data_IF_909518259372
#
_entry.id   IF_909518259372
#
_cell.length_a   1.000
_cell.length_b   1.000
_cell.length_c   1.000
_cell.angle_alpha   90.00
_cell.angle_beta   90.00
_cell.angle_gamma   90.00
#
_symmetry.space_group_name_H-M   'P 1'
#
loop_
_entity.id
_entity.type
_entity.pdbx_description
1 polymer ?
2 non-polymer ?
3 water ?
#
# COMPACT_ATOMS: atom_id res chain seq x y z
N UNK A 3 -2.65 -13.79 -12.12
CA UNK A 3 -2.61 -12.34 -12.04
C UNK A 3 -1.20 -11.77 -12.03
N UNK A 4 -0.96 -10.64 -12.73
CA UNK A 4 0.37 -10.01 -12.74
C UNK A 4 0.21 -8.50 -12.52
N UNK A 5 0.72 -8.02 -11.39
CA UNK A 5 0.61 -6.62 -11.00
C UNK A 5 1.71 -5.70 -11.56
N UNK A 6 2.62 -6.25 -12.33
CA UNK A 6 3.76 -5.50 -12.86
C UNK A 6 3.23 -4.33 -13.67
N UNK A 7 3.81 -3.16 -13.45
CA UNK A 7 3.56 -1.99 -14.27
C UNK A 7 3.73 -0.72 -13.45
N UNK A 8 3.38 0.40 -14.07
CA UNK A 8 3.42 1.70 -13.44
C UNK A 8 1.98 2.24 -13.37
N UNK A 9 1.62 2.78 -12.22
CA UNK A 9 0.24 3.05 -11.86
C UNK A 9 0.11 4.41 -11.19
N UNK A 10 -0.86 5.20 -11.61
CA UNK A 10 -1.04 6.57 -11.16
C UNK A 10 -2.29 6.71 -10.33
N UNK A 11 -2.20 7.36 -9.16
CA UNK A 11 -3.40 7.42 -8.33
C UNK A 11 -4.52 8.23 -8.99
N UNK A 12 -5.72 7.63 -9.03
CA UNK A 12 -6.94 8.27 -9.48
C UNK A 12 -7.84 8.72 -8.32
N UNK A 13 -8.12 7.86 -7.33
CA UNK A 13 -8.85 8.30 -6.15
C UNK A 13 -8.17 7.71 -4.90
N UNK A 14 -8.40 8.39 -3.78
CA UNK A 14 -7.95 7.99 -2.46
C UNK A 14 -9.06 8.35 -1.47
N UNK A 15 -9.88 7.36 -1.08
CA UNK A 15 -11.15 7.59 -0.37
C UNK A 15 -10.99 7.26 1.11
N UNK A 16 -11.32 8.21 2.00
CA UNK A 16 -11.29 8.02 3.46
C UNK A 16 -9.88 7.87 4.05
N UNK A 17 -8.87 8.40 3.35
CA UNK A 17 -7.49 8.32 3.80
C UNK A 17 -7.31 8.94 5.17
N UNK A 18 -7.97 10.08 5.41
CA UNK A 18 -7.84 10.84 6.67
C UNK A 18 -8.22 10.00 7.88
N UNK A 19 -9.35 9.32 7.79
CA UNK A 19 -9.78 8.50 8.91
C UNK A 19 -8.86 7.32 9.11
N UNK A 20 -8.37 6.72 8.01
CA UNK A 20 -7.37 5.65 8.11
C UNK A 20 -6.20 6.17 8.92
N UNK A 21 -5.64 7.31 8.51
CA UNK A 21 -4.50 7.80 9.25
C UNK A 21 -4.86 8.16 10.69
N UNK A 22 -6.04 8.74 10.91
CA UNK A 22 -6.48 9.04 12.28
C UNK A 22 -6.47 7.77 13.13
N UNK A 23 -6.91 6.64 12.56
CA UNK A 23 -6.92 5.38 13.27
C UNK A 23 -5.51 4.83 13.52
N UNK A 24 -4.52 5.26 12.77
CA UNK A 24 -3.14 4.88 13.05
C UNK A 24 -2.51 5.80 14.07
N UNK A 25 -3.26 6.81 14.54
CA UNK A 25 -2.79 7.82 15.48
C UNK A 25 -1.79 8.77 14.86
N UNK A 26 -1.85 8.95 13.54
CA UNK A 26 -1.00 9.94 12.91
C UNK A 26 -1.48 11.34 13.26
N UNK A 27 -0.55 12.21 13.63
CA UNK A 27 -0.93 13.49 14.17
C UNK A 27 -1.56 14.38 13.10
N UNK A 28 -2.38 15.30 13.58
CA UNK A 28 -3.28 16.06 12.71
C UNK A 28 -2.50 16.73 11.59
N UNK A 29 -1.29 17.22 11.88
CA UNK A 29 -0.54 17.97 10.87
C UNK A 29 0.01 17.06 9.79
N UNK A 30 0.51 15.89 10.17
CA UNK A 30 0.98 14.94 9.16
C UNK A 30 -0.17 14.41 8.32
N UNK A 31 -1.34 14.19 8.94
CA UNK A 31 -2.52 13.81 8.16
C UNK A 31 -2.78 14.80 7.01
N UNK A 32 -2.63 16.09 7.26
CA UNK A 32 -2.84 17.08 6.21
C UNK A 32 -1.81 16.96 5.12
N UNK A 33 -0.53 16.85 5.48
CA UNK A 33 0.50 16.65 4.48
C UNK A 33 0.20 15.39 3.68
N UNK A 34 -0.05 14.30 4.38
CA UNK A 34 -0.17 12.98 3.74
C UNK A 34 -1.34 12.95 2.77
N UNK A 35 -2.42 13.62 3.12
CA UNK A 35 -3.65 13.59 2.32
C UNK A 35 -3.52 14.35 1.02
N UNK A 36 -2.52 15.22 0.92
CA UNK A 36 -2.25 15.92 -0.33
C UNK A 36 -1.41 15.11 -1.32
N UNK A 37 -0.78 14.04 -0.88
CA UNK A 37 0.12 13.28 -1.75
C UNK A 37 -0.71 12.34 -2.61
N UNK A 38 -0.31 12.22 -3.87
CA UNK A 38 -0.94 11.38 -4.88
C UNK A 38 0.14 10.47 -5.43
N UNK A 39 0.59 9.49 -4.64
CA UNK A 39 1.75 8.68 -5.03
C UNK A 39 1.48 7.79 -6.23
N UNK A 40 2.49 7.61 -7.09
CA UNK A 40 2.45 6.53 -8.06
C UNK A 40 2.87 5.21 -7.40
N UNK A 41 2.58 4.10 -8.07
CA UNK A 41 2.93 2.76 -7.58
C UNK A 41 3.71 2.17 -8.73
N UNK A 42 4.95 1.78 -8.47
CA UNK A 42 5.72 1.02 -9.46
C UNK A 42 5.89 -0.41 -8.95
N UNK A 43 5.36 -1.39 -9.66
CA UNK A 43 5.37 -2.74 -9.13
C UNK A 43 6.12 -3.66 -10.09
N UNK A 44 6.94 -4.56 -9.55
CA UNK A 44 7.60 -5.61 -10.36
C UNK A 44 7.28 -6.93 -9.65
N UNK A 45 6.48 -7.76 -10.29
CA UNK A 45 6.20 -9.10 -9.79
C UNK A 45 7.16 -10.06 -10.52
N UNK A 46 8.01 -10.76 -9.78
CA UNK A 46 9.14 -11.56 -10.34
C UNK A 46 9.05 -12.94 -9.71
N UNK A 47 8.31 -13.83 -10.32
CA UNK A 47 7.93 -15.03 -9.58
C UNK A 47 7.18 -14.68 -8.29
N UNK A 48 7.60 -15.26 -7.16
CA UNK A 48 7.00 -14.96 -5.85
C UNK A 48 7.62 -13.73 -5.20
N UNK A 49 8.52 -13.07 -5.89
CA UNK A 49 9.22 -11.91 -5.37
C UNK A 49 8.53 -10.69 -5.89
N UNK A 50 8.05 -9.86 -4.97
CA UNK A 50 7.31 -8.68 -5.36
C UNK A 50 8.05 -7.48 -4.82
N UNK A 51 8.19 -6.46 -5.65
CA UNK A 51 8.63 -5.17 -5.22
C UNK A 51 7.50 -4.20 -5.53
N UNK A 52 7.08 -3.46 -4.52
CA UNK A 52 6.02 -2.45 -4.66
C UNK A 52 6.59 -1.14 -4.16
N UNK A 53 6.81 -0.20 -5.07
CA UNK A 53 7.37 1.09 -4.70
C UNK A 53 6.21 2.11 -4.75
N UNK A 54 5.94 2.74 -3.63
CA UNK A 54 4.96 3.84 -3.53
C UNK A 54 5.79 5.13 -3.58
N UNK A 55 5.65 5.88 -4.65
CA UNK A 55 6.59 6.97 -4.95
C UNK A 55 5.90 8.33 -4.84
N UNK A 56 6.52 9.26 -4.12
CA UNK A 56 6.01 10.62 -4.03
C UNK A 56 7.16 11.55 -3.74
N UNK A 57 6.87 12.85 -3.79
CA UNK A 57 7.85 13.87 -3.41
C UNK A 57 8.13 13.86 -1.92
N UNK A 58 7.11 13.62 -1.10
CA UNK A 58 7.30 13.56 0.34
C UNK A 58 8.12 12.32 0.76
N UNK A 59 7.83 11.15 0.20
CA UNK A 59 8.79 10.06 0.34
C UNK A 59 8.44 8.92 -0.60
N UNK A 60 9.39 8.02 -0.73
CA UNK A 60 9.18 6.74 -1.38
C UNK A 60 9.09 5.71 -0.29
N UNK A 61 8.14 4.80 -0.45
CA UNK A 61 7.99 3.69 0.47
C UNK A 61 8.12 2.41 -0.34
N UNK A 62 9.10 1.60 0.00
CA UNK A 62 9.46 0.41 -0.78
C UNK A 62 9.08 -0.83 0.01
N UNK A 63 8.25 -1.69 -0.59
CA UNK A 63 8.05 -3.03 -0.04
C UNK A 63 8.71 -4.02 -0.97
N UNK A 64 9.55 -4.86 -0.40
CA UNK A 64 10.34 -5.79 -1.19
C UNK A 64 10.17 -7.08 -0.41
N UNK A 65 9.40 -8.03 -0.94
CA UNK A 65 9.09 -9.21 -0.13
C UNK A 65 8.87 -10.43 -1.02
N UNK A 66 8.83 -11.59 -0.35
CA UNK A 66 8.49 -12.88 -0.95
C UNK A 66 7.07 -13.26 -0.52
N UNK A 67 6.23 -13.59 -1.48
CA UNK A 67 4.84 -13.89 -1.15
C UNK A 67 4.82 -15.13 -0.27
N UNK A 68 4.00 -15.07 0.80
CA UNK A 68 3.91 -16.12 1.80
C UNK A 68 4.94 -16.09 2.93
N UNK A 69 5.99 -15.26 2.87
CA UNK A 69 7.11 -15.27 3.83
C UNK A 69 7.04 -14.02 4.70
N UNK A 70 6.82 -14.20 6.01
CA UNK A 70 6.72 -13.06 6.93
C UNK A 70 8.01 -12.27 6.97
N UNK A 71 7.88 -10.97 7.00
CA UNK A 71 9.01 -10.06 7.04
C UNK A 71 8.72 -8.91 8.00
N UNK A 72 9.79 -8.28 8.48
CA UNK A 72 9.66 -7.16 9.40
C UNK A 72 9.51 -5.87 8.61
N UNK A 73 8.41 -5.19 8.81
CA UNK A 73 8.06 -4.01 8.02
C UNK A 73 8.29 -2.77 8.86
N UNK A 74 9.18 -1.89 8.39
CA UNK A 74 9.52 -0.68 9.12
C UNK A 74 8.61 0.47 8.66
N UNK A 75 7.59 0.78 9.45
CA UNK A 75 6.64 1.85 9.18
C UNK A 75 7.04 3.13 9.89
N UNK A 76 8.30 3.24 10.28
CA UNK A 76 8.78 4.54 10.74
C UNK A 76 8.56 5.61 9.67
N UNK A 77 8.19 6.80 10.09
CA UNK A 77 7.94 7.84 9.12
C UNK A 77 6.54 7.82 8.56
N UNK A 78 5.83 6.70 8.70
CA UNK A 78 4.41 6.62 8.40
C UNK A 78 3.67 6.84 9.71
N UNK A 79 3.43 5.75 10.46
CA UNK A 79 2.86 5.85 11.81
C UNK A 79 3.86 5.46 12.91
N UNK A 80 5.15 5.43 12.60
CA UNK A 80 6.18 5.26 13.61
C UNK A 80 6.02 3.92 14.34
N UNK A 81 5.67 2.87 13.60
CA UNK A 81 5.56 1.52 14.15
C UNK A 81 6.34 0.55 13.27
N UNK A 82 6.52 -0.66 13.79
CA UNK A 82 6.99 -1.79 12.99
C UNK A 82 5.94 -2.88 13.15
N UNK A 83 5.77 -3.66 12.07
CA UNK A 83 4.87 -4.79 12.06
C UNK A 83 5.60 -6.00 11.47
N UNK A 84 5.11 -7.19 11.80
CA UNK A 84 5.52 -8.42 11.13
C UNK A 84 4.47 -8.67 10.07
N UNK A 85 4.86 -8.55 8.82
CA UNK A 85 3.89 -8.56 7.74
C UNK A 85 4.01 -9.82 6.91
N UNK A 86 2.87 -10.29 6.45
CA UNK A 86 2.82 -11.38 5.50
C UNK A 86 1.89 -11.01 4.38
N UNK A 87 2.40 -11.14 3.17
CA UNK A 87 1.65 -10.94 1.94
C UNK A 87 1.45 -12.30 1.29
N UNK A 88 0.17 -12.61 1.01
CA UNK A 88 -0.32 -13.90 0.56
C UNK A 88 -1.28 -13.70 -0.62
N UNK A 89 -1.30 -14.70 -1.51
CA UNK A 89 -2.28 -14.75 -2.58
C UNK A 89 -3.59 -15.29 -2.05
N UNK A 90 -4.68 -14.67 -2.44
CA UNK A 90 -6.02 -15.12 -2.07
C UNK A 90 -6.79 -15.17 -3.37
N UNK A 91 -6.49 -16.18 -4.18
CA UNK A 91 -7.04 -16.20 -5.52
C UNK A 91 -6.35 -15.14 -6.37
N UNK A 92 -7.14 -14.31 -7.06
CA UNK A 92 -6.54 -13.26 -7.88
C UNK A 92 -6.19 -12.00 -7.08
N UNK A 93 -6.32 -12.05 -5.75
CA UNK A 93 -6.08 -10.90 -4.88
C UNK A 93 -4.83 -11.11 -4.03
N UNK A 94 -4.11 -10.03 -3.78
CA UNK A 94 -2.96 -10.05 -2.88
C UNK A 94 -3.41 -9.56 -1.50
N UNK A 95 -3.25 -10.39 -0.47
CA UNK A 95 -3.75 -10.11 0.87
C UNK A 95 -2.57 -9.91 1.81
N UNK A 96 -2.54 -8.76 2.49
CA UNK A 96 -1.49 -8.44 3.44
C UNK A 96 -2.07 -8.31 4.87
N UNK A 97 -1.45 -9.01 5.81
CA UNK A 97 -1.74 -8.86 7.24
C UNK A 97 -0.50 -8.28 7.90
N UNK A 98 -0.67 -7.20 8.63
CA UNK A 98 0.44 -6.53 9.29
C UNK A 98 0.22 -6.72 10.79
N UNK A 99 0.87 -7.73 11.35
CA UNK A 99 0.72 -8.03 12.77
C UNK A 99 1.53 -7.04 13.58
N UNK A 100 0.86 -6.37 14.50
CA UNK A 100 1.51 -5.38 15.35
C UNK A 100 0.58 -4.80 16.41
N UNK A 101 0.92 -3.60 16.88
CA UNK A 101 0.12 -2.95 17.93
C UNK A 101 -1.34 -2.79 17.52
N UNK A 102 -1.60 -2.33 16.29
CA UNK A 102 -2.95 -2.04 15.85
C UNK A 102 -3.64 -3.32 15.44
N UNK A 103 -4.93 -3.43 15.79
CA UNK A 103 -5.76 -4.57 15.42
C UNK A 103 -6.23 -4.43 13.99
N UNK A 104 -6.33 -5.57 13.31
CA UNK A 104 -6.96 -5.61 12.01
C UNK A 104 -6.29 -4.80 10.92
N UNK A 105 -4.97 -4.66 11.01
CA UNK A 105 -4.23 -3.85 10.05
C UNK A 105 -3.82 -4.73 8.88
N UNK A 106 -4.14 -4.23 7.70
CA UNK A 106 -3.70 -4.86 6.49
C UNK A 106 -4.25 -4.15 5.29
N UNK A 107 -4.13 -4.87 4.19
CA UNK A 107 -4.56 -4.37 2.90
C UNK A 107 -4.78 -5.56 1.97
N UNK A 108 -5.48 -5.27 0.84
CA UNK A 108 -5.85 -6.20 -0.21
C UNK A 108 -5.69 -5.44 -1.52
N UNK A 109 -4.99 -6.04 -2.45
CA UNK A 109 -4.77 -5.45 -3.75
C UNK A 109 -5.30 -6.35 -4.85
N UNK A 110 -5.89 -5.76 -5.89
CA UNK A 110 -6.37 -6.56 -7.02
C UNK A 110 -6.43 -5.67 -8.25
N UNK A 111 -6.69 -6.28 -9.39
CA UNK A 111 -6.78 -5.57 -10.67
C UNK A 111 -8.18 -5.73 -11.27
N UNK A 112 -8.67 -4.65 -11.86
CA UNK A 112 -9.88 -4.70 -12.67
C UNK A 112 -9.57 -3.94 -13.95
N UNK A 113 -9.37 -4.67 -15.05
CA UNK A 113 -9.06 -4.02 -16.31
C UNK A 113 -7.77 -3.22 -16.16
N UNK A 114 -7.81 -1.92 -16.45
CA UNK A 114 -6.60 -1.11 -16.32
C UNK A 114 -6.53 -0.40 -15.00
N UNK A 115 -7.28 -0.85 -14.00
CA UNK A 115 -7.29 -0.29 -12.66
C UNK A 115 -6.61 -1.21 -11.65
N UNK A 116 -5.68 -0.65 -10.88
CA UNK A 116 -5.19 -1.28 -9.67
C UNK A 116 -6.00 -0.75 -8.49
N UNK A 117 -6.59 -1.68 -7.74
CA UNK A 117 -7.43 -1.47 -6.57
C UNK A 117 -6.70 -1.82 -5.27
N UNK A 118 -6.77 -0.93 -4.27
CA UNK A 118 -6.04 -1.09 -3.01
C UNK A 118 -6.99 -0.69 -1.88
N UNK A 119 -7.35 -1.64 -1.03
CA UNK A 119 -8.13 -1.39 0.17
C UNK A 119 -7.22 -1.54 1.37
N UNK A 120 -7.08 -0.47 2.13
CA UNK A 120 -6.24 -0.47 3.30
C UNK A 120 -7.16 -0.43 4.52
N UNK A 121 -6.78 -1.16 5.57
CA UNK A 121 -7.65 -1.37 6.72
C UNK A 121 -6.84 -1.30 8.00
N UNK A 122 -7.46 -0.70 9.02
CA UNK A 122 -7.00 -0.77 10.40
C UNK A 122 -8.14 -0.44 11.37
N UNK A 123 -8.30 -1.27 12.40
CA UNK A 123 -9.30 -1.03 13.44
C UNK A 123 -10.69 -0.81 12.84
N UNK A 124 -11.02 -1.58 11.81
CA UNK A 124 -12.34 -1.42 11.21
C UNK A 124 -12.52 -0.21 10.30
N UNK A 125 -11.56 0.64 10.18
CA UNK A 125 -11.59 1.77 9.27
C UNK A 125 -11.00 1.32 7.95
N UNK A 126 -11.64 1.69 6.84
CA UNK A 126 -11.24 1.29 5.49
C UNK A 126 -10.96 2.52 4.63
N UNK A 127 -9.83 2.49 3.96
CA UNK A 127 -9.46 3.44 2.93
C UNK A 127 -9.33 2.69 1.60
N UNK A 128 -9.88 3.27 0.53
CA UNK A 128 -9.89 2.65 -0.79
C UNK A 128 -9.24 3.60 -1.77
N UNK A 129 -8.27 3.06 -2.48
CA UNK A 129 -7.52 3.76 -3.50
C UNK A 129 -7.67 2.98 -4.79
N UNK A 130 -7.66 3.72 -5.86
CA UNK A 130 -7.67 3.16 -7.19
C UNK A 130 -6.64 3.91 -8.01
N UNK A 131 -5.86 3.15 -8.82
CA UNK A 131 -4.72 3.58 -9.66
C UNK A 131 -5.03 3.17 -11.09
N UNK A 132 -4.68 4.02 -12.03
CA UNK A 132 -4.83 3.68 -13.43
C UNK A 132 -3.44 3.34 -13.97
N UNK A 133 -3.41 2.35 -14.81
CA UNK A 133 -2.14 1.89 -15.42
C UNK A 133 -1.67 2.95 -16.42
N UNK A 134 -0.41 3.39 -16.31
CA UNK A 134 0.14 4.40 -17.20
C UNK A 134 1.44 3.92 -17.87
N UNK A 135 1.85 4.68 -18.88
CA UNK A 135 2.98 4.25 -19.69
C UNK A 135 4.10 5.23 -19.75
N UNK A 136 3.90 6.48 -19.29
CA UNK A 136 4.95 7.49 -19.28
C UNK A 136 5.78 7.30 -18.02
N UNK A 137 7.06 7.01 -18.18
CA UNK A 137 7.94 6.74 -17.04
C UNK A 137 9.06 7.76 -17.03
N UNK A 138 9.29 8.41 -15.95
CA UNK A 138 10.48 9.26 -16.00
C UNK A 138 11.17 8.98 -14.62
N UNK A 139 12.49 8.85 -14.61
CA UNK A 139 13.21 8.43 -13.37
C UNK A 139 12.72 9.07 -12.05
X LIG B 1 4.52 7.72 -0.32
X LIG B 1 3.41 8.56 -0.47
X LIG B 1 2.41 8.60 0.49
X LIG B 1 2.52 7.82 1.62
X LIG B 1 3.61 6.97 1.76
X LIG B 1 4.61 6.95 0.81
X LIG B 1 1.39 7.87 2.65
X LIG B 1 1.83 8.45 4.03
X LIG B 1 1.04 8.21 5.16
X LIG B 1 1.46 8.70 6.39
X LIG B 1 2.64 9.41 6.48
X LIG B 1 3.43 9.63 5.37
X LIG B 1 3.00 9.15 4.15
X LIG B 1 0.89 6.40 2.94
X LIG B 1 0.88 4.30 3.59
X LIG B 1 1.35 2.90 4.09
X LIG B 1 -0.06 1.67 2.93
X LIG B 1 -0.22 0.35 2.13
X LIG B 1 0.56 0.44 0.82
X LIG B 1 1.95 0.96 1.17
X LIG B 1 1.90 2.19 2.08
X LIG B 1 0.66 -0.96 0.21
X LIG B 1 0.62 -2.15 -1.87
X LIG B 1 -0.37 5.99 2.78
X LIG B 1 1.68 5.41 3.42
X LIG B 1 1.21 1.94 3.18
X LIG B 1 -0.42 4.65 3.18
X LIG B 1 0.69 -0.88 -1.21
X LIG B 1 5.29 7.67 -1.09
X LIG B 1 3.34 9.18 -1.35
X LIG B 1 1.55 9.24 0.36
X LIG B 1 3.68 6.32 2.64
X LIG B 1 5.49 6.31 0.97
X LIG B 1 0.64 8.52 2.22
X LIG B 1 0.12 7.66 5.08
X LIG B 1 0.86 8.52 7.28
X LIG B 1 2.95 9.80 7.45
X LIG B 1 4.35 10.19 5.46
X LIG B 1 3.60 9.32 3.27
X LIG B 1 0.78 2.64 4.97
X LIG B 1 2.40 2.97 4.35
X LIG B 1 -0.49 2.48 2.35
X LIG B 1 -0.60 1.57 3.86
X LIG B 1 -1.28 0.20 1.90
X LIG B 1 0.15 -0.48 2.72
X LIG B 1 0.09 1.09 0.10
X LIG B 1 2.51 0.18 1.66
X LIG B 1 2.46 1.24 0.24
X LIG B 1 2.90 2.47 2.36
X LIG B 1 1.42 3.01 1.56
X LIG B 1 -0.20 -1.54 0.51
X LIG B 1 1.55 -1.45 0.56
X LIG B 1 0.76 -2.00 -2.93
X LIG B 1 -0.35 -2.60 -1.69
X LIG B 1 1.40 -2.79 -1.48
#
# INVERSE_FOLDING_TARGET
MPVDFTGYWKMLVNENFEEYLRALDVNVALRKIANLLKPDKEIVQDGDHMIIRTLSTFRNYIMDFQVGKEFEEDLTGIDDRKCMTTVSWDGDKLQCVQKGEKEGRGWTQWIEGDELHLEMRVEGVVCKQVFKKVQHHHHHH
ZDK C01 C02 C03 C04 C05 C06 C07 C08 C09 C10 C11 C12 C13 C14 C15 C16 C17 C18 C19 C20 C21 C22 C23 N01 N02 N03 O01 O02 H01 H02 H05 H03 H04 H11 H07 H08 H09 H10 H06 H13 H12 H15 H14 H16 H17 H H19 H18 H21 H20 H23 H22 H25 H26 H24
#
